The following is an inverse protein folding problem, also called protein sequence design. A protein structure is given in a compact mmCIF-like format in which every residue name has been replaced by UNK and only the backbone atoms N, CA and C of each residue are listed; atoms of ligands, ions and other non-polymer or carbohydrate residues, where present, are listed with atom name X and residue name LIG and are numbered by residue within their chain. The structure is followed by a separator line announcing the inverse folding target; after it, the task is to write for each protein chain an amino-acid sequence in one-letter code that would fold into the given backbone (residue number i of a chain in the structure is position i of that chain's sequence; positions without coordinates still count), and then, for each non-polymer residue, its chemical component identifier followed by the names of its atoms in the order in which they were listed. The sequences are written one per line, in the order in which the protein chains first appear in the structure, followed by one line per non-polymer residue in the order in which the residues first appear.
data_IF_894593221819
#
_entry.id   IF_894593221819
#
_cell.length_a   1.000
_cell.length_b   1.000
_cell.length_c   1.000
_cell.angle_alpha   90.00
_cell.angle_beta   90.00
_cell.angle_gamma   90.00
#
_symmetry.space_group_name_H-M   'P 1'
#
loop_
_entity.id
_entity.type
_entity.pdbx_description
1 polymer ?
#
# COMPACT_ATOMS: atom_id res chain seq x y z
N UNK A 1 5.12 -9.18 23.16
CA UNK A 1 4.36 -8.16 23.61
C UNK A 1 4.41 -7.42 21.70
N UNK A 2 5.84 -7.01 21.52
CA UNK A 2 5.79 -6.57 19.81
C UNK A 2 4.81 -7.29 18.80
N UNK A 3 5.13 -8.74 18.77
CA UNK A 3 4.57 -9.40 17.51
C UNK A 3 2.74 -8.80 17.57
N UNK A 4 2.51 -9.19 18.88
CA UNK A 4 0.74 -8.46 19.11
C UNK A 4 0.56 -7.28 18.83
N UNK A 5 1.69 -6.27 18.78
CA UNK A 5 1.38 -4.74 18.31
C UNK A 5 1.67 -4.54 16.99
N UNK A 6 2.40 -5.25 16.45
CA UNK A 6 2.65 -5.53 14.74
C UNK A 6 1.08 -6.15 14.18
N UNK A 7 0.25 -7.35 14.82
CA UNK A 7 -0.45 -7.91 14.63
C UNK A 7 -1.80 -6.82 14.91
N UNK A 8 -2.35 -6.17 15.77
CA UNK A 8 -3.07 -5.10 15.56
C UNK A 8 -2.68 -3.89 14.55
N UNK A 9 -1.65 -3.80 14.25
CA UNK A 9 -1.20 -2.52 13.28
C UNK A 9 -1.43 -3.37 11.85
N UNK A 10 -1.47 -4.38 11.57
CA UNK A 10 -1.98 -5.12 10.16
C UNK A 10 -3.15 -5.49 10.31
N UNK A 11 -4.11 -5.08 11.05
CA UNK A 11 -5.61 -4.92 11.14
C UNK A 11 -5.89 -4.16 10.81
N UNK A 12 -5.30 -2.73 11.42
CA UNK A 12 -5.66 -1.76 10.82
C UNK A 12 -5.69 -0.86 9.36
N UNK A 13 -4.21 -1.45 9.31
CA UNK A 13 -3.47 -1.60 7.86
C UNK A 13 -4.88 -2.34 7.05
N UNK A 14 -5.55 -3.43 7.32
CA UNK A 14 -5.79 -4.19 6.12
C UNK A 14 -7.05 -3.79 6.10
N UNK A 15 -7.91 -3.66 6.90
CA UNK A 15 -9.10 -2.78 7.09
C UNK A 15 -9.20 -2.07 6.76
N UNK A 16 -8.16 -0.59 6.47
CA UNK A 16 -8.34 0.54 5.61
C UNK A 16 -8.22 0.07 3.77
N UNK A 17 -7.10 -0.60 3.60
CA UNK A 17 -7.02 -1.44 2.03
C UNK A 17 -8.37 -1.81 2.17
N UNK A 18 -8.93 -2.50 2.72
CA UNK A 18 -11.01 -3.45 2.16
C UNK A 18 -11.25 -1.71 1.91
N UNK A 19 -11.29 -1.09 3.08
CA UNK A 19 -12.18 0.28 2.98
C UNK A 19 -11.92 1.29 1.03
N UNK A 20 -10.63 1.11 1.18
CA UNK A 20 -10.39 1.85 -0.20
C UNK A 20 -10.90 0.80 -1.14
N UNK A 21 -11.33 -0.29 -1.76
CA UNK A 21 -12.00 -0.91 -2.19
C UNK A 21 -10.87 -1.77 -3.76
N UNK A 22 -9.53 -0.71 -3.48
CA UNK A 22 -8.85 -1.05 -4.45
C UNK A 22 -8.23 -2.60 -5.27
N UNK A 23 -8.35 -3.11 -4.03
CA UNK A 23 -8.03 -4.98 -4.55
C UNK A 23 -9.21 -5.65 -5.00
N UNK A 24 -10.46 -4.70 -4.81
CA UNK A 24 -11.97 -5.53 -5.54
C UNK A 24 -11.67 -4.74 -6.68
N UNK A 25 -11.36 -3.19 -7.42
CA UNK A 25 -11.87 -2.05 -8.33
C UNK A 25 -10.29 -2.56 -9.62
N UNK A 26 -9.12 -2.74 -8.60
CA UNK A 26 -8.29 -3.63 -9.10
C UNK A 26 -7.95 -5.02 -9.32
N UNK A 27 -8.70 -5.52 -9.70
CA UNK A 27 -8.58 -7.13 -9.53
C UNK A 27 -7.29 -7.73 -10.28
N UNK A 28 -6.40 -6.70 -11.29
CA UNK A 28 -5.25 -7.20 -12.37
C UNK A 28 -4.00 -6.93 -10.95
N UNK A 29 -4.02 -5.77 -10.02
CA UNK A 29 -3.37 -5.61 -9.12
C UNK A 29 -2.75 -6.77 -8.33
N UNK A 30 -2.01 -6.98 -7.46
CA UNK A 30 -1.65 -7.90 -6.77
C UNK A 30 -1.90 -7.42 -5.14
N UNK A 31 -3.10 -7.91 -4.49
CA UNK A 31 -2.75 -7.18 -3.00
C UNK A 31 -1.67 -7.99 -2.34
N UNK A 32 -0.51 -6.55 -2.23
CA UNK A 32 0.66 -6.60 -1.57
C UNK A 32 0.41 -6.28 -0.17
N UNK A 33 -0.40 -6.13 0.87
CA UNK A 33 -0.84 -5.19 1.98
C UNK A 33 0.17 -5.55 3.17
N UNK A 34 0.02 -7.51 3.10
CA UNK A 34 1.25 -8.03 4.43
C UNK A 34 2.81 -7.97 3.99
N UNK A 35 2.84 -7.69 2.33
CA UNK A 35 4.35 -7.48 2.34
C UNK A 35 4.50 -6.08 2.49
N UNK A 36 4.08 -5.71 2.11
CA UNK A 36 4.16 -3.86 2.17
C UNK A 36 4.43 -3.44 4.11
N UNK A 37 3.25 -4.39 4.92
CA UNK A 37 3.21 -4.24 6.27
C UNK A 37 4.84 -4.78 6.54
N UNK A 38 5.34 -5.98 6.33
CA UNK A 38 6.16 -6.40 6.48
C UNK A 38 7.50 -5.80 6.42
N UNK A 39 7.66 -5.52 5.28
CA UNK A 39 8.86 -4.78 4.68
C UNK A 39 9.04 -3.32 5.46
N UNK A 40 7.98 -2.35 6.61
CA UNK A 40 7.91 -1.96 7.14
C UNK A 40 8.45 -1.74 8.47
N UNK A 41 7.55 -2.98 8.84
CA UNK A 41 8.40 -3.31 10.19
C UNK A 41 9.75 -3.98 10.43
N UNK A 42 10.08 -4.24 9.19
CA UNK A 42 11.75 -4.36 8.80
C UNK A 42 12.54 -3.01 9.08
N UNK A 43 11.95 -1.80 9.09
CA UNK A 43 12.84 -0.74 8.84
C UNK A 43 12.84 -0.22 10.58
N UNK A 44 11.34 -0.43 10.75
CA UNK A 44 11.52 0.37 12.54
C UNK A 44 10.39 -0.02 13.23
N UNK A 45 11.01 -1.95 14.21
CA UNK A 45 9.99 -2.76 14.40
C UNK A 45 9.58 -2.01 16.17
N UNK A 46 10.63 -1.14 16.79
CA UNK A 46 10.07 -0.65 17.74
C UNK A 46 8.62 -0.41 18.01
N UNK A 47 7.94 -0.69 19.04
CA UNK A 47 6.56 -0.28 19.35
C UNK A 47 6.18 1.16 18.98
N UNK A 48 6.92 1.99 19.35
CA UNK A 48 6.79 3.93 19.57
C UNK A 48 6.52 3.87 18.12
N UNK A 49 7.01 3.37 16.82
CA UNK A 49 6.88 3.66 15.65
C UNK A 49 5.74 3.30 14.74
N UNK A 50 4.94 2.75 15.89
CA UNK A 50 3.30 2.77 14.75
C UNK A 50 2.90 3.66 14.10
N UNK A 51 2.69 4.74 14.41
CA UNK A 51 2.44 6.10 13.19
C UNK A 51 3.22 5.79 12.01
N UNK A 52 4.37 6.00 11.87
CA UNK A 52 5.28 5.91 11.02
C UNK A 52 5.20 4.19 10.38
N UNK A 53 4.87 3.35 10.71
CA UNK A 53 4.92 2.29 10.20
C UNK A 53 3.22 2.00 9.51
N UNK A 54 2.27 2.87 10.02
CA UNK A 54 1.32 2.67 9.36
C UNK A 54 0.93 3.69 8.54
N UNK A 55 1.65 4.82 8.23
CA UNK A 55 1.51 5.45 7.24
C UNK A 55 2.02 4.87 5.88
N UNK A 56 3.51 4.47 5.85
CA UNK A 56 4.78 3.69 5.09
C UNK A 56 3.82 2.98 4.69
N UNK A 57 3.04 2.33 5.04
CA UNK A 57 2.91 0.78 4.79
C UNK A 57 1.73 0.93 3.81
N UNK A 58 0.78 2.08 3.74
CA UNK A 58 -0.49 3.00 3.02
C UNK A 58 0.52 3.08 1.90
N UNK A 59 1.28 4.06 2.14
CA UNK A 59 2.16 4.55 0.52
C UNK A 59 2.58 3.78 -0.13
N UNK A 60 3.21 2.71 0.54
CA UNK A 60 3.98 1.52 -0.50
C UNK A 60 2.87 0.74 -0.88
N UNK A 61 1.68 0.46 -0.36
CA UNK A 61 1.23 -0.38 -0.50
C UNK A 61 0.23 0.60 -2.10
N UNK A 62 -0.19 1.49 -2.10
CA UNK A 62 -0.95 2.75 -2.79
C UNK A 62 0.81 2.60 -4.43
N UNK A 63 1.95 3.06 -4.18
CA UNK A 63 2.69 2.94 -4.80
C UNK A 63 3.56 1.33 -5.94
N UNK A 64 3.01 0.32 -4.78
CA UNK A 64 2.61 -0.68 -5.84
C UNK A 64 1.85 -1.20 -6.63
N UNK A 65 0.49 -0.35 -6.16
CA UNK A 65 -0.27 -0.11 -6.93
C UNK A 65 -0.10 0.29 -8.43
N UNK A 66 0.37 1.81 -8.42
CA UNK A 66 0.20 2.20 -9.21
C UNK A 66 1.69 1.99 -10.38
N UNK A 67 2.93 0.99 -9.86
CA UNK A 67 3.81 0.59 -10.38
C UNK A 67 3.18 -0.32 -11.42
N UNK A 68 2.16 -1.55 -10.62
CA UNK A 68 1.64 -1.97 -11.78
C UNK A 68 0.43 -1.76 -13.07
N UNK A 69 0.37 -0.48 -12.35
CA UNK A 69 -0.61 0.03 -13.80
C UNK A 69 0.31 0.76 -14.88
N UNK A 70 1.97 1.68 -14.17
CA UNK A 70 2.50 1.65 -15.11
C UNK A 70 3.72 0.79 -15.64
N UNK A 71 3.55 -0.63 -15.03
CA UNK A 71 4.64 -1.17 -15.86
C UNK A 71 4.21 -2.50 -16.71
N UNK A 72 2.43 -2.95 -16.45
CA UNK A 72 2.22 -4.16 -17.59
C UNK A 72 0.53 -3.73 -17.56
N UNK A 73 -0.22 -3.15 -16.69
CA UNK A 73 -1.31 -2.95 -16.88
C UNK A 73 -1.91 -1.56 -18.04
N UNK A 74 -1.06 -0.54 -18.03
CA UNK A 74 -1.79 0.71 -18.75
C UNK A 74 -1.19 0.78 -20.00
N UNK A 75 -1.99 1.46 -21.10
CA UNK A 75 -1.65 1.62 -22.09
C UNK A 75 -0.84 3.49 -21.85
N UNK A 76 -0.21 3.39 -22.99
CA UNK A 76 0.76 4.99 -22.97
C UNK A 76 0.01 6.35 -22.11
N UNK A 77 -0.91 6.33 -23.84
CA UNK A 77 -2.57 7.39 -23.55
C UNK A 77 -2.96 7.38 -22.31
N UNK A 78 -3.44 6.19 -21.23
CA UNK A 78 -3.66 6.23 -19.91
C UNK A 78 -2.91 7.05 -19.16
N UNK A 79 -1.45 6.45 -18.70
CA UNK A 79 -0.38 6.82 -18.17
C UNK A 79 -0.03 7.93 -18.31
N UNK A 80 -0.26 8.62 -19.50
CA UNK A 80 0.02 10.28 -19.82
C UNK A 80 -1.33 11.16 -18.98
N UNK A 81 -2.36 10.32 -19.31
CA UNK A 81 -3.84 10.86 -18.79
C UNK A 81 -3.36 11.19 -17.16
N UNK A 82 -3.21 9.99 -16.65
CA UNK A 82 -2.67 9.73 -14.89
C UNK A 82 -2.05 10.75 -14.65
N UNK A 83 -0.64 10.64 -15.31
CA UNK A 83 0.30 11.47 -14.93
C UNK A 83 0.03 13.09 -14.63
N UNK A 84 -0.46 13.60 -15.74
CA UNK A 84 -1.19 15.02 -15.81
C UNK A 84 -2.20 15.34 -14.72
N UNK A 85 -3.12 14.47 -14.68
CA UNK A 85 -3.90 14.64 -13.30
C UNK A 85 -3.62 14.58 -11.75
N UNK A 86 -1.85 14.15 -11.55
CA UNK A 86 -1.47 13.96 -10.64
C UNK A 86 -0.66 15.29 -10.27
N UNK A 87 -0.19 15.35 -11.46
CA UNK A 87 0.36 16.81 -11.74
C UNK A 87 -0.20 18.22 -11.63
N UNK A 88 -1.64 17.98 -11.69
CA UNK A 88 -2.78 19.17 -11.46
C UNK A 88 -2.60 19.47 -9.79
#
# INVERSE_FOLDING_TARGET
MVQATHQKDLGEITRWWRNLGIARNLSFSRDRIIESHLFVVGLNFEPQYKCFRNWLAKVLSLMMTIDDVYDVYGSLQELELFTKAVDR
#
